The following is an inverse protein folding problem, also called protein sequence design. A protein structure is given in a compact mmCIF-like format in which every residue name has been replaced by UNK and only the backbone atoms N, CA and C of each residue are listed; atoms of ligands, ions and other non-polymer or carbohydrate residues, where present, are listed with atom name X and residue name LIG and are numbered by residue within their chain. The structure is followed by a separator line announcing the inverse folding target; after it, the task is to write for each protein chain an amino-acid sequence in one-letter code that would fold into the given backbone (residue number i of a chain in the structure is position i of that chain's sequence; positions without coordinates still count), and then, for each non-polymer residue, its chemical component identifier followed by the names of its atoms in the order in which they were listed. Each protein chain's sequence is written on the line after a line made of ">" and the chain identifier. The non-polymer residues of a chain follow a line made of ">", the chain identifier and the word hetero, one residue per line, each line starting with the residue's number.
data_IF_749677846143
#
_entry.id   IF_749677846143
#
_cell.length_a   1.000
_cell.length_b   1.000
_cell.length_c   1.000
_cell.angle_alpha   90.00
_cell.angle_beta   90.00
_cell.angle_gamma   90.00
#
_symmetry.space_group_name_H-M   'P 1'
#
loop_
_entity.id
_entity.type
_entity.pdbx_description
1 polymer ?
#
# COMPACT_ATOMS: atom_id res chain seq x y z
N UNK A 1 -20.89 -15.36 -2.39
CA UNK A 1 -20.39 -14.49 -3.65
C UNK A 1 -20.26 -13.26 -3.26
N UNK A 2 -21.56 -12.67 -2.65
CA UNK A 2 -21.59 -10.93 -2.23
C UNK A 2 -21.05 -10.98 -0.93
N UNK A 3 -20.61 -11.46 0.02
CA UNK A 3 -19.85 -11.79 1.07
C UNK A 3 -18.26 -11.37 0.79
N UNK A 4 -17.54 -11.81 -0.52
CA UNK A 4 -16.33 -11.21 -0.85
C UNK A 4 -16.57 -9.60 -1.26
N UNK A 5 -17.23 -9.53 -1.78
CA UNK A 5 -17.26 -8.14 -2.65
C UNK A 5 -17.77 -7.15 -1.82
N UNK A 6 -17.85 -7.72 -0.43
CA UNK A 6 -18.49 -6.86 0.45
C UNK A 6 -16.90 -6.29 1.37
N UNK A 7 -16.25 -7.74 1.45
CA UNK A 7 -15.49 -7.32 2.13
C UNK A 7 -13.72 -6.73 1.35
N UNK A 8 -14.13 -6.88 -0.32
CA UNK A 8 -12.99 -6.05 -1.15
C UNK A 8 -13.38 -4.25 -1.59
N UNK A 9 -14.80 -4.24 -0.95
CA UNK A 9 -15.11 -2.70 -1.28
C UNK A 9 -13.68 -1.64 -0.81
N UNK A 10 -13.18 -1.39 0.08
CA UNK A 10 -12.09 -1.11 0.03
C UNK A 10 -10.87 -1.22 -0.19
N UNK A 11 -10.89 -2.14 -1.19
CA UNK A 11 -9.40 -2.45 -2.05
C UNK A 11 -10.09 -1.95 -3.35
N UNK A 12 -10.86 -2.26 -3.55
CA UNK A 12 -11.62 -1.90 -4.84
C UNK A 12 -11.77 -0.09 -4.56
N UNK A 13 -12.10 0.53 -3.92
CA UNK A 13 -12.63 2.17 -3.04
C UNK A 13 -11.16 2.39 -3.39
N UNK A 14 -9.70 2.01 -2.91
CA UNK A 14 -8.41 2.83 -3.05
C UNK A 14 -7.88 2.44 -4.37
N UNK A 15 -8.40 1.71 -5.40
CA UNK A 15 -7.97 1.61 -6.91
C UNK A 15 -8.34 2.28 -7.86
N UNK A 16 -9.68 2.20 -7.32
CA UNK A 16 -10.47 3.95 -7.70
C UNK A 16 -10.06 5.27 -7.23
N UNK A 17 -9.63 5.31 -6.11
CA UNK A 17 -9.17 6.55 -5.47
C UNK A 17 -7.69 6.72 -6.68
N UNK A 18 -6.78 5.48 -6.36
CA UNK A 18 -5.69 5.16 -7.08
C UNK A 18 -6.10 5.99 -8.93
N UNK A 19 -6.60 5.26 -9.71
CA UNK A 19 -6.92 5.68 -11.09
C UNK A 19 -7.65 7.19 -11.11
N UNK A 20 -8.44 7.68 -10.40
CA UNK A 20 -9.16 9.06 -10.17
C UNK A 20 -7.45 10.10 -9.67
N UNK A 21 -6.64 9.64 -8.95
CA UNK A 21 -6.05 10.83 -8.61
C UNK A 21 -4.71 10.52 -9.57
N UNK A 22 -4.24 9.98 -10.10
CA UNK A 22 -3.06 9.54 -11.03
C UNK A 22 -3.28 10.78 -12.05
N UNK A 23 -4.18 10.75 -12.95
CA UNK A 23 -4.85 11.97 -13.84
C UNK A 23 -5.07 13.01 -13.45
N UNK A 24 -5.10 13.32 -12.03
CA UNK A 24 -5.94 14.16 -11.45
C UNK A 24 -4.60 14.78 -10.80
N UNK A 25 -3.71 14.70 -10.51
CA UNK A 25 -2.13 15.04 -9.79
C UNK A 25 -1.75 16.37 -9.86
N UNK A 26 -1.61 16.68 -11.54
CA UNK A 26 -0.68 18.16 -11.96
C UNK A 26 -1.96 18.90 -12.01
N UNK A 27 -3.76 18.98 -12.00
CA UNK A 27 -4.44 19.67 -11.42
C UNK A 27 -4.32 19.88 -10.16
N UNK A 28 -4.32 19.32 -9.10
CA UNK A 28 -4.23 19.01 -7.82
C UNK A 28 -3.18 19.63 -6.93
N UNK A 29 -1.98 19.90 -7.67
CA UNK A 29 -0.72 20.30 -7.60
C UNK A 29 -0.89 21.90 -7.65
N UNK A 30 -1.21 22.26 -8.60
CA UNK A 30 -2.09 24.19 -9.26
C UNK A 30 -2.81 24.14 -8.49
N UNK A 31 -3.76 23.72 -8.18
CA UNK A 31 -4.99 24.16 -7.65
C UNK A 31 -4.83 25.22 -6.48
N UNK A 32 -3.72 24.92 -5.85
CA UNK A 32 -3.21 26.19 -4.29
C UNK A 32 -2.91 24.57 -3.28
N UNK A 33 -2.31 25.18 -1.98
CA UNK A 33 -1.60 24.40 -1.37
C UNK A 33 -2.27 23.76 -0.19
N UNK A 34 -3.75 24.27 -0.02
CA UNK A 34 -5.05 23.46 0.60
C UNK A 34 -5.40 22.39 0.02
N UNK A 35 -5.15 22.46 -1.71
CA UNK A 35 -6.17 21.66 -1.76
C UNK A 35 -5.30 19.90 -2.21
N UNK A 36 -4.29 20.57 -2.52
CA UNK A 36 -2.85 19.38 -2.60
C UNK A 36 -2.64 19.01 -1.19
N UNK A 37 -2.65 19.67 0.05
CA UNK A 37 -2.56 18.49 1.29
C UNK A 37 -3.85 18.36 1.59
N UNK A 38 -5.13 18.68 1.55
CA UNK A 38 -6.32 17.86 2.11
C UNK A 38 -6.09 16.62 1.11
N UNK A 39 -5.70 16.50 -0.48
CA UNK A 39 -5.91 14.91 -1.29
C UNK A 39 -4.93 14.61 -1.04
N UNK A 40 -3.55 14.86 -0.66
CA UNK A 40 -2.22 13.90 -0.34
C UNK A 40 -3.25 13.11 1.30
N UNK A 41 -3.52 13.73 1.59
CA UNK A 41 -4.18 13.33 3.19
C UNK A 41 -5.01 12.19 2.96
N UNK A 42 -6.18 12.30 2.06
CA UNK A 42 -6.93 11.62 1.68
C UNK A 42 -6.66 10.33 1.08
N UNK A 43 -5.71 10.36 0.05
CA UNK A 43 -4.56 9.73 -0.45
C UNK A 43 -3.78 8.46 0.45
N UNK A 44 -3.43 8.77 1.26
CA UNK A 44 -2.93 8.15 2.61
C UNK A 44 -3.49 7.32 3.55
N UNK A 45 -4.50 8.18 3.61
CA UNK A 45 -5.98 7.23 4.32
C UNK A 45 -6.49 5.68 3.49
N UNK A 46 -6.37 5.92 1.89
CA UNK A 46 -6.51 5.33 1.08
C UNK A 46 -5.67 3.72 1.31
N UNK A 47 -4.28 4.37 1.04
CA UNK A 47 -2.80 3.65 1.10
C UNK A 47 -2.96 2.55 2.62
N UNK A 48 -3.80 3.25 3.74
CA UNK A 48 -3.35 2.96 4.84
C UNK A 48 -4.39 1.48 5.10
N UNK A 49 -6.01 2.09 4.61
CA UNK A 49 -6.95 1.60 4.88
C UNK A 49 -6.90 -0.12 3.86
N UNK A 50 -5.71 -0.02 2.60
CA UNK A 50 -5.33 -0.83 1.87
C UNK A 50 -4.65 -1.44 2.22
N UNK A 51 -3.18 -1.35 2.63
CA UNK A 51 -2.27 -1.79 3.54
C UNK A 51 -3.11 -3.02 4.19
N UNK A 52 -3.64 -2.58 5.95
CA UNK A 52 -4.32 -3.48 6.48
C UNK A 52 -4.97 -4.49 5.99
N UNK A 53 -5.96 -4.03 4.58
CA UNK A 53 -7.15 -5.18 4.82
C UNK A 53 -6.01 -6.05 3.70
N UNK A 54 -4.97 -5.77 3.11
CA UNK A 54 -3.76 -7.25 2.49
C UNK A 54 -3.32 -7.76 3.69
N UNK A 55 -2.95 -7.10 4.53
CA UNK A 55 -2.40 -7.78 5.87
C UNK A 55 -3.11 -9.23 6.29
N UNK A 56 -4.46 -8.41 6.73
CA UNK A 56 -5.60 -9.40 6.83
C UNK A 56 -5.91 -10.70 6.09
N UNK A 57 -5.69 -10.48 4.94
CA UNK A 57 -5.76 -11.61 4.19
C UNK A 57 -4.68 -12.59 4.03
N UNK A 58 -3.66 -11.90 4.19
CA UNK A 58 -2.22 -12.89 4.76
C UNK A 58 -2.59 -13.39 5.86
N UNK A 59 -3.25 -12.83 6.64
CA UNK A 59 -3.47 -13.84 8.43
C UNK A 59 -4.33 -14.83 7.99
N UNK A 60 -5.74 -14.31 7.28
CA UNK A 60 -6.85 -15.43 7.47
C UNK A 60 -5.97 -16.42 6.38
N UNK A 61 -4.86 -16.32 5.05
CA UNK A 61 -4.06 -18.02 4.69
C UNK A 61 -3.38 -18.32 5.68
N UNK A 62 -2.12 -17.67 6.46
CA UNK A 62 -1.74 -17.89 7.33
C UNK A 62 -2.45 -18.96 8.34
N UNK A 63 -3.28 -18.68 8.87
CA UNK A 63 -4.77 -19.48 9.93
C UNK A 63 -4.93 -20.22 9.08
N UNK A 64 -5.43 -20.62 7.93
CA UNK A 64 -5.82 -21.55 7.40
C UNK A 64 -4.73 -22.80 6.98
N UNK A 65 -3.60 -22.06 6.72
CA UNK A 65 -2.29 -23.11 6.50
C UNK A 65 -1.52 -23.91 7.81
N UNK A 66 -1.89 -23.05 8.80
CA UNK A 66 -0.95 -23.25 9.86
C UNK A 66 0.42 -23.24 10.04
N UNK A 67 0.85 -23.97 11.33
CA UNK A 67 2.14 -23.85 11.42
C UNK A 67 2.49 -24.90 10.45
N UNK A 68 4.23 -24.84 10.37
CA UNK A 68 5.14 -23.80 10.22
C UNK A 68 4.76 -22.61 9.15
N UNK A 69 3.86 -23.24 8.16
CA UNK A 69 4.04 -22.49 6.66
C UNK A 69 3.15 -21.07 7.03
N UNK A 70 1.87 -21.08 7.86
CA UNK A 70 0.98 -20.23 8.13
C UNK A 70 2.20 -18.35 8.49
N UNK A 71 3.12 -19.31 9.59
CA UNK A 71 4.26 -18.16 9.91
C UNK A 71 4.80 -17.79 8.60
N UNK A 72 5.59 -18.24 7.67
CA UNK A 72 6.39 -18.12 6.71
C UNK A 72 5.00 -17.52 5.51
N UNK A 73 4.32 -17.57 5.58
CA UNK A 73 3.22 -17.01 4.63
C UNK A 73 3.15 -15.57 5.06
N UNK A 74 2.84 -15.46 6.25
CA UNK A 74 2.99 -14.01 7.04
C UNK A 74 4.43 -12.88 6.92
N UNK A 75 5.52 -14.11 7.12
CA UNK A 75 6.69 -12.67 6.80
C UNK A 75 6.97 -12.63 5.72
N UNK A 76 6.85 -13.91 4.91
CA UNK A 76 7.04 -13.44 2.94
C UNK A 76 5.95 -12.31 2.54
N UNK A 77 4.06 -12.41 3.09
CA UNK A 77 3.89 -11.34 2.63
C UNK A 77 4.28 -9.95 2.71
N UNK A 78 4.93 -9.76 4.70
CA UNK A 78 5.16 -8.72 4.69
C UNK A 78 6.52 -8.13 4.39
N UNK A 79 7.69 -9.03 3.92
CA UNK A 79 8.67 -8.72 3.03
C UNK A 79 8.41 -7.76 1.63
N UNK A 80 7.29 -8.92 1.01
CA UNK A 80 6.78 -8.50 -0.10
C UNK A 80 6.10 -7.14 -0.88
N UNK A 81 5.92 -6.60 0.21
CA UNK A 81 5.05 -5.22 0.43
C UNK A 81 6.04 -4.39 0.43
N UNK A 82 7.07 -4.70 1.14
CA UNK A 82 8.54 -3.30 0.94
C UNK A 82 9.40 -3.71 -0.15
N UNK A 83 9.65 -5.00 -1.05
CA UNK A 83 9.90 -5.26 -1.76
C UNK A 83 9.33 -4.39 -3.10
N UNK A 84 8.09 -4.61 -3.20
CA UNK A 84 7.12 -3.44 -4.29
C UNK A 84 7.04 -2.40 -3.89
N UNK A 85 7.28 -1.58 -2.84
CA UNK A 85 7.43 0.02 -2.90
C UNK A 85 8.83 0.31 -3.11
N UNK A 86 9.75 -0.77 -2.61
CA UNK A 86 10.96 -0.18 -3.35
C UNK A 86 11.37 -0.20 -4.67
N UNK A 87 10.75 -0.92 -4.79
CA UNK A 87 10.71 -1.44 -7.16
C UNK A 87 10.31 -0.02 -7.28
N UNK A 88 9.13 0.27 -6.85
CA UNK A 88 7.90 1.28 -7.28
C UNK A 88 8.76 2.85 -7.08
N UNK A 89 9.52 2.89 -6.00
CA UNK A 89 10.12 3.83 -5.46
C UNK A 89 11.67 3.89 -6.19
N UNK A 90 12.29 2.99 -6.86
CA UNK A 90 13.79 2.95 -7.88
C UNK A 90 13.29 3.27 -9.40
N UNK A 91 11.55 3.04 -9.70
CA UNK A 91 11.45 3.43 -11.04
C UNK A 91 10.99 4.61 -11.14
N UNK A 92 10.60 5.37 -10.09
CA UNK A 92 9.83 6.93 -9.85
C UNK A 92 10.37 7.95 -9.56
N UNK A 93 11.28 7.67 -8.35
CA UNK A 93 12.40 8.70 -7.90
C UNK A 93 13.89 8.96 -8.58
N UNK A 94 14.18 10.16 -8.38
CA UNK A 94 15.61 10.48 -8.65
C UNK A 94 16.46 10.46 -7.67
N UNK A 95 16.34 9.84 -6.36
CA UNK A 95 17.84 9.96 -5.30
C UNK A 95 17.43 8.75 -4.60
N UNK A 96 18.66 8.28 -5.09
CA UNK A 96 18.91 6.88 -4.53
C UNK A 96 19.01 6.76 -3.25
N UNK A 97 19.15 7.40 -2.39
CA UNK A 97 19.23 8.03 -0.83
C UNK A 97 18.10 6.78 -0.18
N UNK A 98 16.92 7.41 -0.68
CA UNK A 98 15.64 7.45 -0.03
C UNK A 98 15.37 5.86 0.18
N UNK A 99 15.71 5.44 -0.93
CA UNK A 99 15.56 4.11 -1.13
C UNK A 99 16.67 3.40 -0.30
N UNK A 100 17.68 3.88 0.02
CA UNK A 100 18.61 3.00 1.04
C UNK A 100 18.14 2.98 2.45
N UNK A 101 17.71 4.62 2.68
CA UNK A 101 17.23 4.89 4.30
C UNK A 101 15.74 3.90 4.28
N UNK A 102 14.91 3.73 3.11
CA UNK A 102 13.52 2.55 3.78
C UNK A 102 14.26 1.31 4.05
N UNK A 103 15.16 1.06 3.10
CA UNK A 103 15.78 -0.80 3.18
C UNK A 103 16.53 -0.67 5.12
N UNK A 104 17.40 0.68 5.28
CA UNK A 104 17.82 0.27 6.79
C UNK A 104 16.84 0.50 7.45
N UNK A 105 15.82 1.30 7.41
CA UNK A 105 14.39 1.15 8.42
C UNK A 105 13.86 -0.26 8.75
N UNK A 106 13.05 -1.03 7.30
CA UNK A 106 12.70 -2.03 7.29
C UNK A 106 13.27 -3.27 7.87
N UNK A 107 14.32 -3.36 7.49
CA UNK A 107 15.84 -3.99 8.69
C UNK A 107 16.16 -4.08 10.18
N UNK A 108 15.89 -2.64 10.24
CA UNK A 108 15.99 -2.59 11.82
C UNK A 108 14.55 -2.78 12.82
N UNK A 109 13.55 -3.15 11.98
CA UNK A 109 12.46 -3.98 13.07
C UNK A 109 12.20 -5.12 13.12
#
# INVERSE_FOLDING_TARGET
>A
MLTLIKQEKFLLLALIAAFVAYPLEHWMLHSGQPIALTAGLVLVAFIVIASMRVAHHAELLAEKVGDPYGTMILTLAAVLVEVVILAIMMSNEASPTLVRDTIYSAVIL
#
